data_IF_109336073778
#
_entry.id   IF_109336073778
#
_cell.length_a   1.000
_cell.length_b   1.000
_cell.length_c   1.000
_cell.angle_alpha   90.00
_cell.angle_beta   90.00
_cell.angle_gamma   90.00
#
_symmetry.space_group_name_H-M   'P 1'
#
loop_
_entity.id
_entity.type
_entity.pdbx_description
1 polymer ?
#
# COMPACT_ATOMS: atom_id res chain seq x y z
N UNK A 1 25.32 20.20 7.54
CA UNK A 1 24.09 19.81 6.81
C UNK A 1 23.24 18.63 7.01
N UNK A 2 21.90 18.88 7.66
CA UNK A 2 21.58 17.80 8.01
C UNK A 2 20.88 16.74 7.12
N UNK A 3 20.97 16.02 7.45
CA UNK A 3 19.82 14.64 6.53
C UNK A 3 19.00 14.52 7.38
N UNK A 4 17.65 14.80 6.89
CA UNK A 4 16.44 14.32 7.80
C UNK A 4 16.36 12.97 8.71
N UNK A 5 16.28 13.41 9.75
CA UNK A 5 16.24 12.48 10.53
C UNK A 5 14.72 11.56 10.80
N UNK A 6 14.07 10.82 9.64
CA UNK A 6 12.96 10.75 9.65
C UNK A 6 12.30 9.08 9.75
N UNK A 7 13.52 8.35 10.02
CA UNK A 7 13.31 6.85 10.77
C UNK A 7 12.59 7.07 12.06
N UNK A 8 11.78 7.22 12.46
CA UNK A 8 11.32 8.00 13.63
C UNK A 8 9.33 7.62 13.50
N UNK A 9 8.99 6.46 13.47
CA UNK A 9 7.57 5.85 13.98
C UNK A 9 6.35 6.87 13.09
N UNK A 10 6.05 6.22 11.89
CA UNK A 10 5.04 6.55 11.38
C UNK A 10 3.69 6.25 12.23
N UNK A 11 3.34 6.99 13.19
CA UNK A 11 2.29 6.71 13.90
C UNK A 11 1.00 7.37 13.44
N UNK A 12 0.21 6.29 13.19
CA UNK A 12 -1.21 5.79 12.02
C UNK A 12 -1.97 6.68 13.21
N UNK A 13 -2.88 7.79 12.71
CA UNK A 13 -3.83 8.44 14.06
C UNK A 13 -5.23 7.55 13.39
N UNK A 14 -5.97 7.43 14.60
CA UNK A 14 -7.56 6.67 13.90
C UNK A 14 -8.06 7.23 13.14
N UNK A 15 -8.48 8.62 13.18
CA UNK A 15 -9.11 9.37 12.18
C UNK A 15 -8.49 8.88 10.24
N UNK A 16 -7.00 8.49 10.05
CA UNK A 16 -6.43 7.76 9.18
C UNK A 16 -6.27 6.54 9.29
N UNK A 17 -6.53 6.06 10.08
CA UNK A 17 -7.20 4.55 10.33
C UNK A 17 -8.32 4.64 8.97
N UNK A 18 -9.71 5.35 10.46
CA UNK A 18 -11.10 5.31 9.67
C UNK A 18 -11.01 5.56 8.11
N UNK A 19 -10.48 6.91 7.66
CA UNK A 19 -10.31 7.40 6.15
C UNK A 19 -9.93 6.50 5.13
N UNK A 20 -8.42 5.61 5.37
CA UNK A 20 -8.02 4.76 4.51
C UNK A 20 -9.22 3.56 4.68
N UNK A 21 -10.02 3.11 5.84
CA UNK A 21 -10.88 1.82 5.72
C UNK A 21 -11.83 2.03 4.95
N UNK A 22 -12.58 3.16 5.12
CA UNK A 22 -13.53 3.93 4.07
C UNK A 22 -13.03 3.82 2.52
N UNK A 23 -11.86 4.43 2.09
CA UNK A 23 -11.21 4.55 0.89
C UNK A 23 -10.87 2.94 0.77
N UNK A 24 -10.68 1.84 1.23
CA UNK A 24 -10.03 0.66 0.95
C UNK A 24 -11.54 -0.14 0.46
N UNK A 25 -12.31 -0.24 1.40
CA UNK A 25 -13.46 -1.16 1.51
C UNK A 25 -13.77 -0.66 -0.08
N UNK A 26 -14.16 0.58 -0.20
CA UNK A 26 -14.71 1.26 -1.65
C UNK A 26 -13.95 1.07 -2.68
N UNK A 27 -13.02 1.17 -2.68
CA UNK A 27 -11.66 0.71 -3.53
C UNK A 27 -12.22 -0.91 -4.18
N UNK A 28 -11.88 -1.61 -3.15
CA UNK A 28 -12.01 -3.24 -3.03
C UNK A 28 -13.32 -3.66 -3.67
N UNK A 29 -14.70 -3.01 -3.40
CA UNK A 29 -15.90 -3.35 -3.72
C UNK A 29 -15.62 -3.02 -4.88
N UNK A 30 -15.54 -2.00 -5.66
CA UNK A 30 -15.58 -1.11 -7.19
C UNK A 30 -14.90 -1.65 -8.08
N UNK A 31 -13.96 -2.72 -7.35
CA UNK A 31 -12.56 -2.91 -8.83
C UNK A 31 -12.52 -4.29 -8.54
N UNK A 32 -13.23 -4.73 -7.17
CA UNK A 32 -12.58 -6.69 -7.42
C UNK A 32 -12.92 -7.44 -8.62
N UNK A 33 -13.87 -6.53 -9.99
CA UNK A 33 -14.10 -7.46 -10.84
C UNK A 33 -13.50 -7.15 -11.74
N UNK A 34 -12.70 -5.75 -11.62
CA UNK A 34 -12.04 -5.22 -13.03
C UNK A 34 -10.44 -6.38 -12.98
N UNK A 35 -10.72 -6.89 -14.19
CA UNK A 35 -9.61 -7.78 -15.07
C UNK A 35 -8.07 -6.50 -15.26
N UNK A 36 -8.10 -5.35 -15.04
CA UNK A 36 -7.26 -4.66 -15.12
C UNK A 36 -6.76 -3.98 -14.21
N UNK A 37 -5.32 -4.17 -13.26
CA UNK A 37 -4.90 -3.47 -12.49
C UNK A 37 -4.85 -2.04 -12.78
N UNK A 38 -4.14 -1.86 -13.67
CA UNK A 38 -4.23 -0.08 -13.74
C UNK A 38 -5.20 0.47 -14.31
N UNK A 39 -6.14 0.39 -14.49
CA UNK A 39 -7.40 1.08 -14.19
C UNK A 39 -8.11 0.83 -12.53
N UNK A 40 -7.98 0.06 -12.00
CA UNK A 40 -7.64 -0.19 -10.65
C UNK A 40 -7.46 0.69 -9.93
N UNK A 41 -6.21 1.05 -10.11
CA UNK A 41 -4.90 1.93 -9.89
C UNK A 41 -5.51 3.45 -10.46
N UNK A 42 -6.57 3.70 -11.50
CA UNK A 42 -6.95 4.88 -11.57
C UNK A 42 -8.08 5.24 -10.52
N UNK A 43 -8.38 4.50 -9.76
CA UNK A 43 -9.92 4.25 -9.25
C UNK A 43 -9.82 5.23 -8.11
N UNK A 44 -10.74 6.74 -7.99
CA UNK A 44 -10.79 7.81 -6.92
C UNK A 44 -10.46 7.59 -5.78
N UNK A 45 -10.58 5.96 -5.39
CA UNK A 45 -10.97 6.05 -3.56
C UNK A 45 -8.93 5.33 -3.88
N UNK A 46 -8.33 4.48 -4.58
CA UNK A 46 -7.10 4.18 -5.02
C UNK A 46 -6.30 5.72 -4.65
N UNK A 47 -6.80 6.58 -5.39
CA UNK A 47 -5.74 8.17 -5.20
C UNK A 47 -5.91 8.89 -4.01
N UNK A 48 -7.27 8.80 -3.46
CA UNK A 48 -7.22 9.03 -1.64
C UNK A 48 -6.18 8.49 -1.14
N UNK A 49 -6.07 7.16 -1.21
CA UNK A 49 -5.10 6.29 -0.17
C UNK A 49 -3.84 6.72 -0.77
N UNK A 50 -3.38 6.72 -1.92
CA UNK A 50 -2.26 7.65 -2.19
C UNK A 50 -1.83 9.18 -1.76
N UNK A 51 -2.88 9.49 -1.73
CA UNK A 51 -2.95 11.07 -1.28
C UNK A 51 -2.75 11.26 0.30
N UNK A 52 -2.86 10.24 1.08
CA UNK A 52 -2.48 9.97 2.40
C UNK A 52 -1.14 9.85 2.53
N UNK A 53 -0.25 9.18 1.59
CA UNK A 53 1.13 9.47 2.09
C UNK A 53 1.64 8.22 2.60
N UNK A 54 2.52 8.63 3.38
CA UNK A 54 3.41 7.27 4.17
C UNK A 54 2.85 6.72 5.52
N UNK A 55 1.58 7.49 6.21
CA UNK A 55 0.30 6.72 6.76
C UNK A 55 -0.49 5.77 6.14
N UNK A 56 -0.80 5.94 5.55
CA UNK A 56 -1.27 4.65 4.81
C UNK A 56 -0.78 3.25 4.12
N UNK A 57 0.62 3.78 4.17
CA UNK A 57 1.93 2.37 4.00
C UNK A 57 1.42 1.80 5.31
N UNK A 58 1.84 1.59 6.41
CA UNK A 58 1.57 0.26 7.25
C UNK A 58 0.24 0.12 7.05
N UNK A 59 -0.98 0.75 7.23
CA UNK A 59 -2.47 0.52 7.18
C UNK A 59 -3.13 -0.33 5.80
N UNK A 60 -1.93 -0.05 4.58
CA UNK A 60 -1.61 -0.97 3.49
C UNK A 60 -1.51 -2.40 3.38
N UNK A 61 -0.21 -2.58 4.05
CA UNK A 61 0.46 -3.72 4.45
C UNK A 61 -0.24 -4.20 5.15
N UNK A 62 -0.97 -4.04 6.54
CA UNK A 62 -1.89 -4.80 7.32
C UNK A 62 -3.14 -5.43 6.72
N UNK A 63 -3.47 -4.26 5.40
CA UNK A 63 -4.71 -4.81 4.83
C UNK A 63 -4.63 -5.96 3.82
N UNK A 64 -3.35 -5.59 3.08
CA UNK A 64 -2.26 -6.92 2.39
C UNK A 64 -2.50 -7.96 3.07
N UNK A 65 -1.69 -8.00 4.58
CA UNK A 65 -1.74 -9.01 4.93
C UNK A 65 -3.13 -10.19 5.13
N UNK A 66 -3.93 -9.59 5.79
CA UNK A 66 -5.15 -10.02 6.60
C UNK A 66 -6.42 -10.44 5.14
N UNK A 67 -6.22 -9.44 3.85
CA UNK A 67 -7.32 -9.23 3.19
C UNK A 67 -6.49 -10.17 1.52
N UNK A 68 -5.75 -9.78 1.92
CA UNK A 68 -4.60 -9.86 0.23
C UNK A 68 -5.07 -8.34 -0.61
N UNK A 69 -5.04 -8.47 -1.90
CA UNK A 69 -5.50 -7.24 -2.83
C UNK A 69 -3.99 -7.23 -3.49
N UNK A 70 -4.20 -6.24 -4.25
CA UNK A 70 -2.76 -5.79 -5.63
C UNK A 70 -3.01 -4.33 -5.14
N UNK A 71 -2.26 -4.73 -3.75
CA UNK A 71 -2.01 -2.86 -3.51
C UNK A 71 -0.48 -2.24 -3.97
N UNK A 72 0.04 -3.04 -4.42
CA UNK A 72 1.29 -2.46 -4.98
C UNK A 72 1.55 -1.19 -6.14
N UNK A 73 0.49 -0.62 -6.61
CA UNK A 73 0.62 0.60 -7.18
C UNK A 73 0.48 1.58 -5.95
N UNK A 74 -0.78 1.13 -4.72
CA UNK A 74 -0.27 2.61 -3.58
C UNK A 74 0.94 2.78 -2.96
N UNK A 75 1.47 1.24 -2.83
CA UNK A 75 2.71 1.46 -2.07
C UNK A 75 3.69 1.95 -3.33
N UNK A 76 3.80 1.39 -3.90
CA UNK A 76 4.71 2.00 -4.80
C UNK A 76 4.87 3.55 -5.26
N UNK A 77 3.65 4.23 -5.91
CA UNK A 77 3.20 6.00 -5.46
C UNK A 77 3.90 6.37 -4.26
N UNK A 78 3.68 6.04 -2.84
CA UNK A 78 3.72 6.13 -1.93
C UNK A 78 5.52 6.25 -1.83
N UNK A 79 5.55 4.99 -1.48
CA UNK A 79 7.23 4.85 -0.62
C UNK A 79 7.97 5.71 -2.07
N UNK A 80 7.70 5.39 -3.20
CA UNK A 80 8.88 5.24 -4.29
C UNK A 80 9.47 3.60 -4.96
N UNK A 81 9.41 2.56 -3.71
CA UNK A 81 9.86 1.88 -3.82
C UNK A 81 9.34 0.77 -4.64
N UNK A 82 9.95 -0.48 -5.25
CA UNK A 82 9.93 -1.53 -5.95
C UNK A 82 10.60 -2.37 -5.52
N UNK A 83 10.10 -3.46 -3.94
CA UNK A 83 10.91 -4.44 -3.59
C UNK A 83 10.60 -6.14 -4.13
N UNK A 84 9.84 -5.86 -5.47
CA UNK A 84 9.75 -6.91 -6.28
C UNK A 84 10.27 -7.41 -7.45
N UNK A 85 11.23 -8.40 -7.64
CA UNK A 85 12.23 -8.51 -8.55
C UNK A 85 11.67 -8.77 -9.67
N UNK A 86 12.11 -8.42 -10.77
CA UNK A 86 11.13 -8.44 -12.07
C UNK A 86 11.20 -9.83 -12.46
N UNK A 87 11.50 -10.96 -12.18
CA UNK A 87 11.05 -12.44 -12.39
C UNK A 87 9.87 -12.85 -11.77
N UNK A 88 9.44 -12.39 -10.56
CA UNK A 88 8.36 -12.44 -9.69
C UNK A 88 7.21 -11.81 -9.69
N UNK A 89 7.34 -10.87 -11.43
CA UNK A 89 6.46 -10.29 -11.85
C UNK A 89 5.12 -10.79 -12.20
N UNK A 90 3.54 -10.95 -12.02
CA UNK A 90 2.50 -11.54 -11.96
C UNK A 90 2.46 -12.74 -11.27
N UNK A 91 3.30 -13.16 -10.20
CA UNK A 91 2.80 -13.95 -9.36
C UNK A 91 2.32 -13.20 -8.21
N UNK A 92 1.19 -12.58 -7.95
CA UNK A 92 0.59 -11.85 -6.87
C UNK A 92 1.11 -12.82 -5.58
N UNK A 93 1.27 -14.08 -4.61
CA UNK A 93 1.75 -14.54 -3.99
C UNK A 93 2.81 -13.89 -3.21
N UNK A 94 3.94 -13.80 -4.45
CA UNK A 94 5.25 -14.09 -4.28
C UNK A 94 5.47 -12.19 -3.91
N UNK A 95 5.14 -11.28 -4.47
CA UNK A 95 5.20 -9.96 -4.69
C UNK A 95 4.18 -9.08 -3.25
N UNK A 96 3.26 -9.92 -2.64
CA UNK A 96 3.09 -9.66 -1.37
C UNK A 96 3.94 -10.41 -0.58
N UNK A 97 4.12 -11.28 -0.92
CA UNK A 97 5.59 -11.38 0.59
C UNK A 97 6.50 -10.27 0.51
N UNK A 98 7.18 -10.12 -0.50
CA UNK A 98 8.37 -9.42 -1.06
C UNK A 98 7.90 -7.36 -0.39
N UNK A 99 6.52 -7.48 -0.49
CA UNK A 99 6.13 -6.49 -0.18
C UNK A 99 5.77 -6.41 1.48
N UNK A 100 5.59 -7.34 1.73
CA UNK A 100 5.91 -7.54 3.52
C UNK A 100 6.78 -7.27 4.59
N UNK A 101 7.67 -8.54 3.45
CA UNK A 101 9.12 -7.85 4.44
C UNK A 101 10.11 -6.74 4.07
N UNK A 102 9.42 -6.51 2.88
CA UNK A 102 10.06 -5.12 2.84
C UNK A 102 9.75 -4.04 4.26
N UNK A 103 8.38 -4.17 4.18
CA UNK A 103 7.30 -3.28 5.39
C UNK A 103 7.88 -3.67 6.44
N UNK A 104 8.21 -4.71 7.27
CA UNK A 104 9.26 -5.36 8.32
C UNK A 104 10.01 -4.57 8.60
N UNK A 105 11.33 -4.57 7.30
CA UNK A 105 12.78 -4.24 7.29
C UNK A 105 12.80 -2.37 7.15
N UNK A 106 11.45 -1.96 7.03
CA UNK A 106 11.55 -0.12 7.12
C UNK A 106 10.26 -0.27 8.11
N UNK A 107 10.48 -0.51 9.33
CA UNK A 107 9.56 -0.68 10.19
C UNK A 107 8.09 -0.21 10.20
N UNK A 108 7.19 -0.19 9.31
CA UNK A 108 5.81 -0.02 8.85
C UNK A 108 4.52 -1.74 9.34
N UNK A 109 5.79 -2.53 9.63
CA UNK A 109 4.99 -3.34 10.00
C UNK A 109 5.54 -3.85 11.24
#
# INVERSE_FOLDING_TARGET
MGYNQYAGQVEVQPADRQSFQELADRWEAETVLLSNSDRAAQHPAHQGIVNMGEAAVPLILERMRSQGGLWFHALSAITGADPVAPKDHGNVAVMQESWLKWGEHNRYA
#
